data_IF_843367782329
#
_entry.id   IF_843367782329
#
_cell.length_a   1.000
_cell.length_b   1.000
_cell.length_c   1.000
_cell.angle_alpha   90.00
_cell.angle_beta   90.00
_cell.angle_gamma   90.00
#
_symmetry.space_group_name_H-M   'P 1'
#
loop_
_entity.id
_entity.type
_entity.pdbx_description
1 polymer ?
#
# COMPACT_ATOMS: atom_id res chain seq x y z
N UNK A 1 -0.78 30.40 25.77
CA UNK A 1 -0.15 30.10 24.61
C UNK A 1 0.63 28.55 24.44
N UNK A 2 0.33 27.32 24.47
CA UNK A 2 0.93 26.32 24.96
C UNK A 2 2.29 26.05 23.98
N UNK A 3 3.51 26.46 24.15
CA UNK A 3 4.23 26.26 23.12
C UNK A 3 4.38 25.01 22.69
N UNK A 4 4.71 24.14 23.62
CA UNK A 4 4.83 23.09 23.57
C UNK A 4 3.81 22.03 22.46
N UNK A 5 2.40 22.08 22.16
CA UNK A 5 1.68 21.99 21.05
C UNK A 5 2.34 22.02 19.64
N UNK A 6 3.00 23.00 19.24
CA UNK A 6 3.83 23.06 17.99
C UNK A 6 5.23 22.18 17.57
N UNK A 7 5.29 21.58 18.31
CA UNK A 7 6.83 21.19 18.37
C UNK A 7 6.15 18.83 18.90
N UNK A 8 4.82 18.81 18.87
CA UNK A 8 4.79 17.28 19.13
C UNK A 8 4.73 16.64 18.09
N UNK A 9 5.24 15.56 17.57
CA UNK A 9 5.14 15.31 16.37
C UNK A 9 4.18 13.73 16.65
N UNK A 10 2.77 13.54 15.95
CA UNK A 10 1.87 12.34 15.83
C UNK A 10 2.27 11.48 15.08
N UNK A 11 2.18 10.30 15.16
CA UNK A 11 1.99 9.15 14.35
C UNK A 11 0.11 8.69 13.79
N UNK A 12 -0.42 8.89 13.05
CA UNK A 12 -1.42 8.16 12.41
C UNK A 12 -1.45 6.46 11.68
N UNK A 13 -2.19 5.84 12.42
CA UNK A 13 -1.84 4.74 11.62
C UNK A 13 -3.59 4.33 11.02
N UNK A 14 -4.09 4.06 9.67
CA UNK A 14 -4.43 3.12 9.04
C UNK A 14 -4.82 1.70 8.63
N UNK A 15 -5.58 1.11 8.91
CA UNK A 15 -5.80 -0.63 8.11
C UNK A 15 -6.16 -0.09 6.90
N UNK A 16 -6.13 -0.85 5.86
CA UNK A 16 -6.45 -0.97 4.91
C UNK A 16 -6.68 -2.99 4.04
N UNK A 17 -7.15 -3.31 3.77
CA UNK A 17 -7.22 -5.07 3.65
C UNK A 17 -7.41 -4.97 1.75
N UNK A 18 -6.69 -5.67 0.72
CA UNK A 18 -7.18 -5.96 -0.22
C UNK A 18 -7.06 -8.06 -0.34
N UNK A 19 -7.83 -8.23 -1.38
CA UNK A 19 -7.77 -9.74 -1.87
C UNK A 19 -6.82 -9.69 -2.73
N UNK A 20 -5.68 -10.52 -3.39
CA UNK A 20 -4.77 -10.67 -3.96
C UNK A 20 -4.14 -11.96 -4.35
N UNK A 21 -3.94 -12.48 -5.33
CA UNK A 21 -2.94 -13.44 -5.73
C UNK A 21 -1.66 -13.32 -6.46
N UNK A 22 -0.88 -13.94 -6.28
CA UNK A 22 0.21 -13.60 -7.19
C UNK A 22 1.40 -14.93 -7.46
N UNK A 23 2.28 -14.77 -7.81
CA UNK A 23 3.30 -15.98 -8.47
C UNK A 23 5.08 -15.50 -8.42
N UNK A 24 5.53 -16.40 -7.61
CA UNK A 24 7.17 -16.11 -7.70
C UNK A 24 7.76 -16.96 -8.84
N UNK A 25 8.41 -16.00 -9.84
CA UNK A 25 9.06 -16.51 -10.81
C UNK A 25 10.25 -17.13 -10.74
N UNK A 26 10.57 -18.42 -10.44
CA UNK A 26 11.76 -18.98 -10.36
C UNK A 26 12.55 -19.21 -8.90
N UNK A 27 11.11 -19.26 -8.23
CA UNK A 27 11.18 -20.17 -6.98
C UNK A 27 11.37 -21.21 -6.94
N UNK A 28 11.84 -21.91 -5.92
CA UNK A 28 11.77 -23.14 -5.34
C UNK A 28 11.23 -23.75 -4.26
N UNK A 29 10.42 -22.61 -4.09
CA UNK A 29 9.13 -23.47 -2.47
C UNK A 29 7.91 -23.26 -3.34
N UNK A 30 6.59 -23.63 -2.63
CA UNK A 30 5.51 -23.67 -2.88
C UNK A 30 4.91 -22.32 -3.56
N UNK A 31 5.38 -21.21 -3.15
CA UNK A 31 4.63 -19.81 -3.47
C UNK A 31 5.08 -19.62 -5.31
N UNK A 32 5.52 -20.47 -5.96
CA UNK A 32 5.92 -20.04 -7.24
C UNK A 32 4.67 -20.78 -7.79
N UNK A 33 3.61 -21.19 -7.14
CA UNK A 33 2.55 -21.40 -8.07
C UNK A 33 1.30 -20.55 -7.57
N UNK A 34 0.29 -20.13 -8.53
CA UNK A 34 -0.55 -19.26 -8.27
C UNK A 34 -1.44 -19.23 -7.39
N UNK A 35 -1.28 -18.74 -6.31
CA UNK A 35 -1.90 -18.19 -4.97
C UNK A 35 -2.35 -17.09 -4.49
N UNK A 36 -3.37 -17.11 -3.42
CA UNK A 36 -3.58 -16.18 -2.96
C UNK A 36 -3.78 -16.05 -1.88
N UNK A 37 -3.24 -14.36 -0.87
CA UNK A 37 -3.75 -14.06 0.29
C UNK A 37 -4.90 -12.91 0.59
N UNK A 38 -5.58 -12.58 1.68
CA UNK A 38 -5.87 -11.72 2.57
C UNK A 38 -4.87 -10.34 3.26
N UNK A 39 -4.85 -10.16 1.89
CA UNK A 39 -3.54 -8.63 2.98
C UNK A 39 -3.96 -7.62 3.42
N UNK A 40 -3.30 -7.35 4.70
CA UNK A 40 -3.39 -6.11 5.45
C UNK A 40 -2.48 -5.05 5.58
N UNK A 41 -3.07 -4.23 5.39
CA UNK A 41 -1.72 -2.98 4.97
C UNK A 41 -2.24 -2.25 6.46
N UNK A 42 -1.26 -1.74 6.95
CA UNK A 42 -1.05 -0.61 7.85
C UNK A 42 -0.29 0.41 7.29
N UNK A 43 -0.96 1.78 7.26
CA UNK A 43 -0.09 2.78 7.07
C UNK A 43 -0.04 3.49 8.04
N UNK A 44 1.42 4.05 8.02
CA UNK A 44 1.52 4.91 9.30
C UNK A 44 2.13 6.46 8.59
N UNK A 45 1.36 7.39 9.37
CA UNK A 45 1.89 8.34 8.80
C UNK A 45 2.60 9.71 10.18
N UNK A 46 3.37 10.41 9.78
CA UNK A 46 3.98 11.48 10.84
C UNK A 46 3.48 12.82 10.65
N UNK A 47 3.43 13.67 11.58
CA UNK A 47 3.29 15.40 11.41
C UNK A 47 3.25 15.99 12.23
N UNK A 48 3.14 17.21 12.81
CA UNK A 48 2.42 18.09 13.36
C UNK A 48 1.18 18.31 13.37
N UNK A 49 0.34 18.26 14.66
CA UNK A 49 -0.97 18.61 14.31
C UNK A 49 -1.33 19.90 13.62
N UNK A 50 -1.89 20.42 12.98
CA UNK A 50 -2.62 21.76 12.74
C UNK A 50 -3.05 22.85 14.03
N UNK A 51 -2.23 23.95 14.05
CA UNK A 51 -2.62 25.25 14.82
C UNK A 51 -3.06 26.00 14.78
N UNK A 52 -4.11 26.08 13.48
CA UNK A 52 -4.84 27.54 12.91
C UNK A 52 -6.55 27.71 13.72
N UNK A 53 -6.72 28.72 14.42
CA UNK A 53 -7.51 28.86 14.58
C UNK A 53 -8.31 29.38 13.62
N UNK A 54 -9.90 28.58 13.26
CA UNK A 54 -10.62 28.80 12.36
C UNK A 54 -9.81 28.04 11.14
N UNK A 55 -8.84 27.26 11.18
CA UNK A 55 -8.59 26.52 10.21
C UNK A 55 -9.90 24.70 10.82
N UNK A 56 -10.42 24.04 9.57
CA UNK A 56 -11.06 23.12 9.73
C UNK A 56 -10.74 22.09 10.04
N UNK A 57 -9.48 21.88 9.84
CA UNK A 57 -8.38 21.02 10.36
C UNK A 57 -7.79 20.90 11.47
N UNK A 58 -7.51 22.27 12.42
CA UNK A 58 -7.31 22.35 13.52
C UNK A 58 -6.91 21.16 14.59
N UNK A 59 -5.77 20.65 15.27
CA UNK A 59 -5.45 19.89 15.69
C UNK A 59 -5.41 18.17 15.31
N UNK A 60 -5.47 18.21 13.63
CA UNK A 60 -5.39 17.12 12.99
C UNK A 60 -3.70 17.12 12.58
N UNK A 61 -2.94 15.97 12.52
CA UNK A 61 -1.69 15.89 11.51
C UNK A 61 -2.59 15.40 10.21
N UNK A 62 -3.61 14.90 9.71
CA UNK A 62 -4.13 14.81 8.62
C UNK A 62 -5.64 14.45 8.79
N UNK A 63 -6.42 14.26 7.91
CA UNK A 63 -7.62 14.16 8.04
C UNK A 63 -7.31 12.64 7.46
N UNK A 64 -8.32 11.87 8.32
CA UNK A 64 -7.95 10.27 8.21
C UNK A 64 -8.97 9.63 6.69
N UNK A 65 -9.83 10.54 6.01
CA UNK A 65 -10.59 10.22 4.88
C UNK A 65 -9.65 10.70 3.49
N UNK A 66 -8.75 11.91 4.19
CA UNK A 66 -7.83 12.42 2.89
C UNK A 66 -6.44 10.73 3.11
N UNK A 67 -6.47 9.98 3.94
CA UNK A 67 -5.38 9.30 3.91
C UNK A 67 -6.21 8.30 3.07
N UNK A 68 -7.35 7.79 3.74
CA UNK A 68 -8.22 6.76 2.88
C UNK A 68 -8.09 6.80 1.48
N UNK A 69 -8.35 7.71 0.94
CA UNK A 69 -8.48 8.23 -0.41
C UNK A 69 -6.91 8.13 -1.31
N UNK A 70 -6.22 8.66 -0.59
CA UNK A 70 -4.93 8.46 -0.88
C UNK A 70 -4.51 6.78 -1.43
N UNK A 71 -4.72 6.20 0.11
CA UNK A 71 -4.03 4.83 -0.01
C UNK A 71 -5.34 4.24 -1.38
N UNK A 72 -6.30 4.31 -1.29
CA UNK A 72 -7.52 3.73 -2.09
C UNK A 72 -7.56 3.68 -3.78
N UNK A 73 -6.69 4.76 -3.46
CA UNK A 73 -6.52 5.72 -5.40
C UNK A 73 -5.18 4.57 -5.70
N UNK A 74 -4.07 4.27 -5.00
CA UNK A 74 -2.72 4.20 -5.27
C UNK A 74 -2.34 2.79 -4.99
N UNK A 75 -3.09 2.22 -4.40
CA UNK A 75 -2.80 0.60 -4.01
C UNK A 75 -4.39 -0.53 -3.61
N UNK A 76 -5.50 0.18 -2.95
CA UNK A 76 -6.96 -0.56 -3.27
C UNK A 76 -7.25 -1.27 -4.39
N UNK A 77 -7.40 -0.27 -5.13
CA UNK A 77 -7.84 0.27 -6.75
C UNK A 77 -7.08 -0.60 -7.45
N UNK A 78 -6.39 -1.18 -7.29
CA UNK A 78 -4.76 -1.41 -8.19
C UNK A 78 -5.32 -3.29 -8.32
N UNK A 79 -4.95 -3.52 -6.77
CA UNK A 79 -4.27 -4.69 -6.10
C UNK A 79 -5.58 -5.90 -5.80
N UNK A 80 -6.80 -5.06 -5.14
CA UNK A 80 -7.97 -5.71 -5.06
C UNK A 80 -8.52 -6.52 -5.96
N UNK A 81 -8.74 -8.01 -5.80
CA UNK A 81 -9.31 -8.58 -6.36
C UNK A 81 -8.27 -8.60 -7.54
N UNK A 82 -7.15 -8.86 -7.91
CA UNK A 82 -6.22 -9.28 -9.32
C UNK A 82 -5.15 -10.34 -8.78
N UNK A 83 -4.45 -10.84 -10.06
CA UNK A 83 -3.62 -11.28 -10.44
C UNK A 83 -2.40 -10.75 -10.52
N UNK A 84 -1.33 -10.48 -9.09
CA UNK A 84 -0.06 -9.78 -9.36
C UNK A 84 1.05 -10.73 -10.40
N UNK A 85 1.59 -10.37 -11.62
CA UNK A 85 2.83 -11.09 -12.12
C UNK A 85 3.36 -9.88 -12.57
N UNK A 86 4.64 -10.80 -11.98
CA UNK A 86 6.35 -9.77 -12.52
C UNK A 86 6.43 -9.72 -14.14
N UNK A 87 6.75 -8.57 -14.69
CA UNK A 87 7.05 -8.36 -16.47
C UNK A 87 8.10 -9.14 -16.87
N UNK A 88 7.69 -10.64 -17.26
CA UNK A 88 9.11 -11.38 -17.91
C UNK A 88 7.71 -11.92 -19.20
N UNK A 89 8.94 -12.39 -20.17
CA UNK A 89 8.39 -12.87 -21.60
C UNK A 89 7.27 -13.70 -21.18
N UNK A 90 7.97 -14.66 -20.49
CA UNK A 90 6.37 -16.09 -20.12
C UNK A 90 5.50 -15.79 -19.45
N UNK A 91 5.25 -14.31 -18.27
CA UNK A 91 4.74 -13.76 -18.03
C UNK A 91 3.59 -13.15 -18.77
N UNK A 92 3.99 -12.27 -20.13
CA UNK A 92 3.43 -11.77 -20.80
C UNK A 92 2.50 -12.35 -21.65
N UNK A 93 3.03 -13.79 -21.99
CA UNK A 93 1.94 -14.81 -22.73
C UNK A 93 0.91 -15.61 -21.84
N UNK A 94 1.09 -15.35 -20.68
CA UNK A 94 0.46 -16.11 -19.53
C UNK A 94 -1.17 -15.01 -19.23
N UNK A 95 -0.41 -13.84 -18.84
CA UNK A 95 -1.18 -12.59 -18.90
C UNK A 95 -2.38 -12.35 -20.40
N UNK A 96 -1.58 -11.95 -21.62
CA UNK A 96 -2.45 -12.03 -22.87
C UNK A 96 -3.76 -13.38 -22.99
N UNK A 97 -3.35 -14.66 -22.59
CA UNK A 97 -4.35 -15.75 -22.40
C UNK A 97 -5.29 -15.18 -21.54
N UNK A 98 -4.57 -14.70 -19.72
CA UNK A 98 -5.90 -14.21 -19.14
C UNK A 98 -6.69 -13.05 -19.48
N UNK A 99 -6.18 -12.66 -20.04
CA UNK A 99 -6.96 -11.17 -20.72
C UNK A 99 -8.13 -11.42 -21.08
N UNK A 100 -7.83 -12.61 -22.37
CA UNK A 100 -9.09 -12.92 -22.75
C UNK A 100 -10.49 -13.23 -21.78
N UNK A 101 -10.12 -13.79 -20.64
CA UNK A 101 -11.23 -13.57 -19.33
C UNK A 101 -11.22 -13.32 -18.50
N UNK A 102 -9.99 -12.88 -17.92
CA UNK A 102 -10.03 -11.88 -16.35
C UNK A 102 -9.83 -10.59 -17.41
N UNK A 103 -10.02 -9.23 -16.31
CA UNK A 103 -9.96 -8.33 -16.19
C UNK A 103 -8.77 -7.52 -15.45
N UNK A 104 -8.35 -8.23 -14.52
CA UNK A 104 -7.77 -7.24 -13.28
C UNK A 104 -6.45 -8.47 -12.97
N UNK A 105 -5.34 -8.02 -13.90
CA UNK A 105 -3.96 -8.75 -13.71
C UNK A 105 -2.98 -7.22 -13.96
N UNK A 106 -2.42 -8.04 -12.59
CA UNK A 106 -1.67 -6.31 -12.52
C UNK A 106 -0.20 -6.90 -12.58
N UNK A 107 0.58 -6.48 -13.40
CA UNK A 107 2.10 -6.84 -14.04
C UNK A 107 3.01 -5.16 -13.07
N UNK A 108 4.06 -5.85 -12.39
CA UNK A 108 4.93 -5.14 -11.91
C UNK A 108 6.15 -5.20 -12.52
N UNK A 109 7.40 -4.69 -12.51
CA UNK A 109 8.61 -4.80 -12.79
C UNK A 109 9.54 -5.65 -11.82
N UNK A 110 8.99 -5.77 -10.51
CA UNK A 110 9.75 -6.64 -9.59
C UNK A 110 9.08 -7.70 -9.50
N UNK A 111 9.84 -8.73 -8.83
CA UNK A 111 9.04 -9.86 -8.01
C UNK A 111 7.96 -9.52 -7.19
N UNK A 112 6.94 -10.37 -7.15
CA UNK A 112 5.88 -9.55 -6.46
C UNK A 112 5.85 -10.39 -5.17
N UNK A 113 6.83 -10.14 -4.06
CA UNK A 113 7.15 -10.57 -3.19
C UNK A 113 6.40 -9.64 -2.27
N UNK A 114 5.92 -9.86 -0.76
CA UNK A 114 5.53 -8.80 0.48
C UNK A 114 6.32 -7.52 0.70
N UNK A 115 7.72 -7.86 0.69
CA UNK A 115 8.89 -7.01 0.65
C UNK A 115 8.94 -5.80 -0.43
N UNK A 116 8.73 -7.01 -2.18
CA UNK A 116 8.76 -5.62 -2.93
C UNK A 116 7.86 -4.72 -3.02
N UNK A 117 6.23 -5.09 -2.68
CA UNK A 117 4.91 -4.97 -2.89
C UNK A 117 5.06 -3.59 -1.74
N UNK A 118 5.70 -4.02 -0.66
CA UNK A 118 5.35 -2.58 0.59
C UNK A 118 6.31 -1.84 0.04
N UNK A 119 7.53 -1.78 -0.69
CA UNK A 119 8.56 -0.90 -0.90
C UNK A 119 7.96 -0.08 -2.54
N UNK A 120 7.27 -0.83 -2.65
CA UNK A 120 6.43 -0.29 -4.23
C UNK A 120 5.23 0.55 -3.71
N UNK A 121 4.51 0.02 -2.85
CA UNK A 121 3.69 0.96 -1.70
C UNK A 121 3.83 2.02 -1.16
N UNK A 122 5.19 2.21 -0.31
CA UNK A 122 5.70 3.17 0.35
C UNK A 122 5.80 4.45 -0.74
N UNK A 123 6.55 4.17 -1.96
CA UNK A 123 6.61 5.07 -3.05
C UNK A 123 5.40 5.82 -3.90
N UNK A 124 4.28 5.13 -3.65
CA UNK A 124 3.25 5.35 -3.97
C UNK A 124 2.65 6.25 -3.01
N UNK A 125 2.25 5.72 -1.67
CA UNK A 125 1.75 6.96 -0.92
C UNK A 125 2.27 7.81 -0.79
N UNK A 126 4.25 7.99 -0.51
CA UNK A 126 4.85 9.15 0.01
C UNK A 126 4.29 10.32 -1.16
N UNK A 127 4.75 9.80 -2.52
CA UNK A 127 4.42 11.17 -3.60
C UNK A 127 3.20 12.13 -3.43
N UNK A 128 1.73 11.17 -2.63
CA UNK A 128 0.50 12.07 -2.72
C UNK A 128 0.38 12.37 -0.99
N UNK A 129 1.23 12.29 -0.04
CA UNK A 129 0.89 13.01 1.26
C UNK A 129 0.81 14.46 1.18
N UNK A 130 0.44 15.45 1.82
CA UNK A 130 0.48 16.63 1.84
C UNK A 130 1.60 17.39 2.35
N UNK A 131 2.20 18.41 2.15
CA UNK A 131 3.13 19.05 2.74
C UNK A 131 2.87 18.77 4.10
N UNK A 132 4.18 18.85 5.23
CA UNK A 132 4.08 18.45 6.48
C UNK A 132 3.68 17.14 6.78
N UNK A 133 3.14 16.61 6.54
CA UNK A 133 3.34 14.95 6.44
C UNK A 133 4.02 14.01 5.63
N UNK A 134 4.83 13.08 6.45
CA UNK A 134 5.89 12.01 6.00
C UNK A 134 4.62 10.55 6.43
N UNK A 135 5.40 10.09 5.47
CA UNK A 135 5.44 8.16 5.59
C UNK A 135 5.96 7.98 6.32
N UNK A 136 5.47 7.16 8.10
CA UNK A 136 6.76 6.74 8.52
C UNK A 136 7.22 5.56 8.88
N UNK A 137 5.91 4.51 8.27
CA UNK A 137 5.69 2.90 8.40
C UNK A 137 5.38 2.94 7.39
N UNK A 138 5.28 1.03 6.93
CA UNK A 138 4.39 0.85 6.49
C UNK A 138 4.62 -1.11 6.74
N UNK A 139 3.02 -1.65 7.59
CA UNK A 139 3.00 -3.18 7.37
C UNK A 139 2.50 -3.89 6.65
N UNK A 140 2.76 -4.86 6.04
CA UNK A 140 2.17 -5.68 4.94
C UNK A 140 1.95 -7.53 5.27
N UNK A 141 1.01 -7.38 5.93
CA UNK A 141 0.92 -8.82 6.10
C UNK A 141 0.19 -9.75 4.70
N UNK A 142 0.99 -10.96 4.96
CA UNK A 142 -0.10 -11.77 3.42
C UNK A 142 -0.65 -13.11 4.78
N UNK A 143 -0.31 -13.41 5.89
CA UNK A 143 -0.89 -13.88 6.83
C UNK A 143 -1.25 -13.70 8.23
N UNK A 144 -2.13 -14.01 8.98
CA UNK A 144 -1.82 -13.47 10.36
C UNK A 144 -0.79 -13.55 11.12
N UNK A 145 0.14 -14.41 10.87
CA UNK A 145 1.51 -14.20 11.40
C UNK A 145 2.66 -13.84 10.71
N UNK A 146 2.18 -13.66 9.54
CA UNK A 146 3.71 -13.33 7.87
C UNK A 146 3.41 -12.44 7.29
N UNK A 147 4.49 -10.97 7.98
CA UNK A 147 4.15 -9.56 7.62
C UNK A 147 5.54 -8.70 7.31
N UNK A 148 5.50 -8.13 6.19
CA UNK A 148 6.97 -7.19 5.77
C UNK A 148 6.66 -6.17 6.92
#
# INVERSE_FOLDING_TARGET
MNIFAHMTVIRLTKEFSFEAAHALDGYDGPCREIHGHSYRLFVTVKGCPAAGEGDPKCGMVMDFGVLKRIVNEEIVSHFDHSLVLRQTPCNASLRAMLAERFGNIVTVDYQPTCENMLGDFARRISRRLPEGVELYSLRLHETATSFA
#
